data_IF_024491935767
#
_entry.id   IF_024491935767
#
_cell.length_a   1.000
_cell.length_b   1.000
_cell.length_c   1.000
_cell.angle_alpha   90.00
_cell.angle_beta   90.00
_cell.angle_gamma   90.00
#
_symmetry.space_group_name_H-M   'P 1'
#
loop_
_entity.id
_entity.type
_entity.pdbx_description
1 polymer ?
#
# COMPACT_ATOMS: atom_id res chain seq x y z
N UNK A 1 -3.97 18.18 -10.86
CA UNK A 1 -4.57 17.35 -11.73
C UNK A 1 -4.15 15.81 -11.14
N UNK A 2 -5.08 14.79 -11.15
CA UNK A 2 -4.37 13.63 -10.84
C UNK A 2 -4.21 12.51 -11.74
N UNK A 3 -3.40 11.94 -12.06
CA UNK A 3 -3.55 10.70 -13.42
C UNK A 3 -4.27 9.24 -12.80
N UNK A 4 -5.12 8.83 -13.81
CA UNK A 4 -5.62 7.58 -13.64
C UNK A 4 -4.49 6.37 -14.18
N UNK A 5 -4.16 5.42 -13.51
CA UNK A 5 -3.25 4.51 -13.92
C UNK A 5 -4.40 3.23 -14.43
N UNK A 6 -5.52 2.80 -14.88
CA UNK A 6 -5.85 1.35 -15.14
C UNK A 6 -5.32 0.33 -14.71
N UNK A 7 -5.60 -0.70 -14.19
CA UNK A 7 -5.46 -2.25 -14.36
C UNK A 7 -3.79 -2.22 -14.31
N UNK A 8 -3.59 -2.03 -13.01
CA UNK A 8 -1.96 -2.14 -12.95
C UNK A 8 -1.75 -3.32 -12.02
N UNK A 9 -2.94 -3.84 -11.67
CA UNK A 9 -2.62 -5.58 -11.39
C UNK A 9 -3.95 -5.92 -12.17
N UNK A 10 -3.74 -7.29 -12.70
CA UNK A 10 -4.52 -7.98 -13.47
C UNK A 10 -5.29 -8.67 -11.98
N UNK A 11 -6.53 -9.65 -12.68
CA UNK A 11 -7.45 -9.88 -11.96
C UNK A 11 -6.40 -11.12 -10.54
N UNK A 12 -5.78 -12.13 -11.31
CA UNK A 12 -5.27 -13.06 -10.42
C UNK A 12 -4.42 -12.63 -9.56
N UNK A 13 -3.30 -11.18 -9.92
CA UNK A 13 -2.25 -10.69 -9.40
C UNK A 13 -3.22 -9.89 -8.24
N UNK A 14 -4.03 -9.18 -8.54
CA UNK A 14 -5.11 -8.68 -7.30
C UNK A 14 -5.35 -9.77 -5.92
N UNK A 15 -6.26 -10.72 -6.71
CA UNK A 15 -6.75 -11.73 -5.90
C UNK A 15 -5.45 -12.17 -4.76
N UNK A 16 -4.28 -12.48 -5.37
CA UNK A 16 -3.16 -13.11 -5.17
C UNK A 16 -2.84 -11.95 -3.62
N UNK A 17 -2.19 -11.26 -3.93
CA UNK A 17 -2.34 -9.88 -2.90
C UNK A 17 -3.39 -9.61 -1.81
N UNK A 18 -4.29 -9.59 -1.87
CA UNK A 18 -5.59 -9.87 -1.62
C UNK A 18 -5.42 -11.36 -0.12
N UNK A 19 -5.15 -12.41 -0.89
CA UNK A 19 -5.42 -13.54 -0.26
C UNK A 19 -4.07 -13.10 1.03
N UNK A 20 -3.09 -12.61 0.52
CA UNK A 20 -1.82 -12.81 1.74
C UNK A 20 -1.94 -11.60 2.86
N UNK A 21 -2.58 -10.88 2.07
CA UNK A 21 -3.01 -9.69 3.05
C UNK A 21 -3.93 -9.71 4.17
N UNK A 22 -4.72 -10.88 3.60
CA UNK A 22 -5.83 -12.09 4.61
C UNK A 22 -5.25 -12.07 5.96
N UNK A 23 -4.33 -12.52 5.58
CA UNK A 23 -2.86 -13.23 6.67
C UNK A 23 -1.98 -12.48 7.25
N UNK A 24 -1.85 -11.28 6.97
CA UNK A 24 -1.61 -10.24 7.48
C UNK A 24 -1.43 -10.15 8.71
N UNK A 25 -0.04 -9.64 9.35
CA UNK A 25 -0.13 -9.14 11.12
C UNK A 25 -0.91 -7.92 10.90
N UNK A 26 -1.90 -7.45 11.21
CA UNK A 26 -2.35 -6.04 11.16
C UNK A 26 -2.38 -5.67 12.51
N UNK A 27 -1.47 -4.26 12.54
CA UNK A 27 -1.67 -3.54 14.00
C UNK A 27 -2.15 -2.43 13.59
N UNK A 28 -2.12 -1.56 14.98
CA UNK A 28 -3.18 -0.59 15.27
C UNK A 28 -2.56 0.66 14.58
N UNK A 29 -2.70 1.36 13.55
CA UNK A 29 -2.15 2.34 12.52
C UNK A 29 -1.67 3.65 13.80
N UNK A 30 -2.12 3.72 14.63
CA UNK A 30 -1.91 4.89 16.00
C UNK A 30 -0.48 4.76 16.47
N UNK A 31 0.32 3.41 16.22
CA UNK A 31 1.39 2.79 17.12
C UNK A 31 2.37 3.21 15.43
N UNK A 32 1.80 3.51 14.78
CA UNK A 32 2.94 4.43 13.87
C UNK A 32 2.85 5.68 13.47
N UNK A 33 1.85 6.55 14.25
CA UNK A 33 1.49 7.73 13.81
C UNK A 33 2.54 8.41 14.65
N UNK A 34 3.28 9.69 13.84
CA UNK A 34 3.94 10.66 14.37
C UNK A 34 3.09 11.43 15.62
N UNK A 35 3.18 12.30 16.57
CA UNK A 35 2.85 12.38 17.49
C UNK A 35 1.14 13.39 17.35
N UNK A 36 0.67 14.21 15.75
CA UNK A 36 0.22 15.22 15.54
C UNK A 36 -1.06 14.18 15.01
N UNK A 37 -0.80 12.70 14.46
CA UNK A 37 -1.72 11.85 14.22
C UNK A 37 -2.54 10.82 14.97
N UNK A 38 -2.59 10.86 16.38
CA UNK A 38 -2.99 9.91 16.89
C UNK A 38 -4.42 9.83 17.58
N UNK A 39 -5.08 11.18 17.06
CA UNK A 39 -6.41 11.68 17.19
C UNK A 39 -7.58 11.12 16.62
N UNK A 40 -7.46 11.24 15.04
CA UNK A 40 -7.74 10.67 13.78
C UNK A 40 -7.62 9.41 12.77
N UNK A 41 -6.62 8.85 13.28
CA UNK A 41 -5.83 7.70 12.52
C UNK A 41 -7.14 6.84 12.98
N UNK A 42 -8.14 6.10 12.39
CA UNK A 42 -8.85 5.32 13.32
C UNK A 42 -8.45 3.88 11.61
N UNK A 43 -7.50 3.56 11.79
CA UNK A 43 -6.80 2.50 10.54
C UNK A 43 -6.36 1.07 11.47
N UNK A 44 -6.38 0.00 10.74
CA UNK A 44 -5.11 -1.07 10.89
C UNK A 44 -3.50 -0.59 9.51
N UNK A 45 -2.37 -0.92 9.94
CA UNK A 45 -1.95 -1.09 9.47
C UNK A 45 -0.62 -2.63 9.35
N UNK A 46 0.28 -3.09 8.57
CA UNK A 46 0.93 -3.79 8.17
C UNK A 46 2.56 -3.00 8.66
N UNK A 47 3.10 -3.67 9.72
CA UNK A 47 4.47 -2.86 10.07
C UNK A 47 5.67 -3.07 9.22
N UNK A 48 6.54 -2.05 9.15
CA UNK A 48 7.28 -1.69 8.12
C UNK A 48 8.03 -2.32 7.84
N UNK A 49 8.52 -3.49 8.50
CA UNK A 49 9.72 -4.49 8.73
C UNK A 49 8.84 -6.05 8.26
N UNK A 50 7.46 -6.05 8.32
CA UNK A 50 6.92 -6.87 7.89
C UNK A 50 7.27 -7.88 6.81
N UNK A 51 8.05 -9.31 6.61
CA UNK A 51 8.08 -9.56 5.38
C UNK A 51 7.38 -9.33 4.07
N UNK A 52 6.08 -9.58 4.56
CA UNK A 52 4.84 -9.81 3.44
C UNK A 52 4.56 -8.24 3.27
N UNK A 53 5.47 -6.77 4.05
CA UNK A 53 4.83 -5.57 3.37
C UNK A 53 5.77 -5.57 2.34
N UNK A 54 7.56 -6.08 2.45
CA UNK A 54 8.53 -5.95 1.63
C UNK A 54 8.13 -6.41 -0.01
N UNK A 55 7.35 -7.58 0.53
CA UNK A 55 6.99 -8.72 -0.60
C UNK A 55 6.40 -8.26 -1.61
N UNK A 56 5.39 -7.60 -0.83
CA UNK A 56 4.06 -6.95 -1.65
C UNK A 56 4.59 -5.67 -2.15
N UNK A 57 5.15 -5.13 -1.38
CA UNK A 57 5.63 -3.51 -2.09
C UNK A 57 6.30 -4.01 -3.30
N UNK A 58 7.60 -4.23 -3.19
CA UNK A 58 8.09 -5.16 -4.58
C UNK A 58 7.57 -5.41 -5.62
N UNK A 59 6.65 -6.14 -5.25
CA UNK A 59 5.93 -6.87 -6.35
C UNK A 59 4.84 -5.79 -7.13
N UNK A 60 4.66 -4.84 -5.86
CA UNK A 60 3.78 -3.64 -7.00
C UNK A 60 4.48 -2.45 -7.51
N UNK A 61 5.95 -2.44 -6.91
CA UNK A 61 6.70 -1.52 -7.74
C UNK A 61 6.87 -1.93 -9.20
N UNK A 62 7.29 -3.20 -8.91
CA UNK A 62 7.59 -4.27 -10.19
C UNK A 62 6.24 -4.08 -11.31
N UNK A 63 5.50 -3.86 -10.72
CA UNK A 63 4.05 -4.03 -11.57
C UNK A 63 3.86 -2.74 -12.37
N UNK A 64 4.05 -1.60 -11.22
CA UNK A 64 3.96 0.22 -11.52
C UNK A 64 5.08 0.26 -12.76
N UNK A 65 6.79 -0.22 -12.88
CA UNK A 65 7.80 0.05 -13.51
C UNK A 65 7.50 -0.34 -15.07
N UNK A 66 6.36 -1.30 -14.87
CA UNK A 66 6.07 -2.21 -16.55
C UNK A 66 5.36 -1.21 -17.08
N UNK A 67 4.42 -0.26 -16.34
CA UNK A 67 3.16 1.06 -16.70
C UNK A 67 3.63 2.03 -17.38
N UNK A 68 3.87 2.19 -19.12
CA UNK A 68 4.27 3.53 -19.86
C UNK A 68 3.86 4.53 -18.93
N UNK A 69 2.68 4.75 -18.85
CA UNK A 69 1.66 5.55 -18.34
C UNK A 69 2.49 6.03 -16.90
N UNK A 70 2.53 5.22 -16.11
CA UNK A 70 3.41 5.39 -14.64
C UNK A 70 4.58 6.15 -15.16
N UNK A 71 5.54 5.64 -15.94
CA UNK A 71 6.86 6.13 -15.86
C UNK A 71 7.28 7.46 -16.82
N UNK A 72 5.73 7.53 -17.27
CA UNK A 72 5.81 9.12 -18.04
C UNK A 72 5.34 9.97 -17.24
N UNK A 73 4.66 9.56 -16.30
CA UNK A 73 3.47 11.08 -15.45
C UNK A 73 4.13 10.80 -14.14
N UNK A 74 4.82 9.82 -13.65
CA UNK A 74 5.55 10.17 -12.63
C UNK A 74 7.24 10.60 -12.39
N UNK A 75 8.19 9.95 -13.78
CA UNK A 75 9.69 9.91 -14.04
C UNK A 75 10.33 9.66 -12.10
N UNK A 76 9.71 9.04 -11.94
CA UNK A 76 10.30 7.87 -10.99
C UNK A 76 11.74 7.54 -10.61
N UNK A 77 12.21 8.97 -9.46
CA UNK A 77 13.68 8.27 -9.65
C UNK A 77 13.88 7.92 -7.83
N UNK A 78 13.39 7.59 -7.21
CA UNK A 78 13.05 6.79 -5.93
C UNK A 78 11.73 6.79 -4.91
N UNK A 79 11.56 5.35 -4.83
CA UNK A 79 9.79 5.29 -4.45
C UNK A 79 10.08 5.10 -2.70
N UNK A 80 9.38 5.69 -1.83
CA UNK A 80 9.45 5.42 -0.45
C UNK A 80 8.03 4.06 -0.58
N UNK A 81 8.94 2.73 -0.31
CA UNK A 81 8.17 1.53 0.06
C UNK A 81 6.57 1.97 0.20
N UNK A 82 5.79 0.94 -0.67
CA UNK A 82 4.20 0.86 -0.42
C UNK A 82 3.80 0.55 1.17
N UNK A 83 3.17 1.20 1.55
CA UNK A 83 2.61 0.79 2.90
C UNK A 83 1.10 0.34 2.96
N UNK A 84 1.08 -0.60 3.26
CA UNK A 84 -0.69 -0.95 3.73
C UNK A 84 -1.40 -0.84 4.76
N UNK A 85 -2.77 -0.04 4.62
CA UNK A 85 -3.59 -0.05 5.55
C UNK A 85 -4.82 -0.69 5.15
N UNK A 86 -5.72 -0.71 6.41
CA UNK A 86 -7.04 -1.75 6.41
C UNK A 86 -7.79 -0.16 7.16
N UNK A 87 -8.49 -0.06 6.38
CA UNK A 87 -9.79 0.15 7.56
C UNK A 87 -11.26 -0.15 7.04
N UNK A 88 -11.79 -0.40 8.28
CA UNK A 88 -13.26 -0.67 8.57
C UNK A 88 -14.02 0.05 9.44
N UNK A 89 -15.24 -0.12 9.52
CA UNK A 89 -16.30 0.35 10.23
C UNK A 89 -16.54 2.02 10.56
N UNK A 90 -16.12 2.45 9.00
CA UNK A 90 -16.27 3.73 9.12
C UNK A 90 -14.86 4.82 9.57
N UNK A 91 -14.19 3.96 9.65
CA UNK A 91 -12.61 4.18 10.20
C UNK A 91 -11.63 5.33 9.02
N UNK A 92 -11.51 6.48 9.64
CA UNK A 92 -10.40 7.68 8.86
C UNK A 92 -9.41 7.90 8.94
N UNK A 93 -8.51 8.28 7.65
CA UNK A 93 -7.47 8.69 7.50
C UNK A 93 -6.86 9.47 8.63
#
# INVERSE_FOLDING_TARGET
MMLSIPDVLNAEQLQQCRTALAGGNWQDGRLTAGHQAVNVKANQQLAQDDPLTQQLGDFILACLAQHPRFMAGALPLKVVPPRFNRYAEGGTY
#
